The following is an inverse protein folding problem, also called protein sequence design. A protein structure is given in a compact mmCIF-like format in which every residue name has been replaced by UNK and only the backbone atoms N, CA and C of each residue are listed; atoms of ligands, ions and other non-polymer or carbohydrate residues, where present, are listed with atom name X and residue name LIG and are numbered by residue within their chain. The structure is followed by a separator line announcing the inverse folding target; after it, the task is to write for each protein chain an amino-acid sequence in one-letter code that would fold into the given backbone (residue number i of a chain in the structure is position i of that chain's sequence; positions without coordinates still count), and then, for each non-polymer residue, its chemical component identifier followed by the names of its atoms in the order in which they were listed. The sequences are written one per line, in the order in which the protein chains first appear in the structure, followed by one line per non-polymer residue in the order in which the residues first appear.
data_IF_652429102057
#
_entry.id   IF_652429102057
#
_cell.length_a   1.000
_cell.length_b   1.000
_cell.length_c   1.000
_cell.angle_alpha   90.00
_cell.angle_beta   90.00
_cell.angle_gamma   90.00
#
_symmetry.space_group_name_H-M   'P 1'
#
loop_
_entity.id
_entity.type
_entity.pdbx_description
1 polymer ?
#
# COMPACT_ATOMS: atom_id res chain seq x y z
N UNK A 1 4.94 -23.30 1.16
CA UNK A 1 4.45 -22.17 2.68
C UNK A 1 3.87 -20.63 2.11
N UNK A 2 2.94 -20.18 2.82
CA UNK A 2 2.56 -18.79 2.04
C UNK A 2 3.15 -18.22 2.71
N UNK A 3 4.47 -17.62 2.37
CA UNK A 3 5.49 -16.36 2.45
C UNK A 3 4.40 -15.42 2.98
N UNK A 4 4.61 -14.50 4.25
CA UNK A 4 3.62 -14.01 4.69
C UNK A 4 4.46 -12.36 4.00
N UNK A 5 5.57 -12.04 3.72
CA UNK A 5 6.31 -11.10 2.95
C UNK A 5 6.32 -10.22 1.69
N UNK A 6 5.54 -11.85 1.12
CA UNK A 6 5.21 -11.72 -0.27
C UNK A 6 3.58 -11.31 -0.41
N UNK A 7 2.81 -12.02 0.56
CA UNK A 7 1.40 -11.80 0.86
C UNK A 7 1.51 -10.04 0.99
N UNK A 8 2.41 -9.29 2.17
CA UNK A 8 2.25 -8.54 2.64
C UNK A 8 2.17 -7.17 1.52
N UNK A 9 3.08 -7.55 0.62
CA UNK A 9 3.44 -6.95 -0.66
C UNK A 9 2.52 -6.82 -1.73
N UNK A 10 1.94 -7.71 -1.89
CA UNK A 10 0.53 -8.39 -2.81
C UNK A 10 -0.50 -7.21 -1.90
N UNK A 11 -0.71 -7.32 -0.80
CA UNK A 11 -1.70 -6.66 -0.12
C UNK A 11 -1.56 -5.03 -0.89
N UNK A 12 -0.27 -4.68 -0.80
CA UNK A 12 -0.30 -3.00 -0.44
C UNK A 12 -0.11 -2.80 -2.00
N UNK A 13 0.06 -3.63 -2.97
CA UNK A 13 0.07 -3.14 -4.39
C UNK A 13 -1.17 -3.34 -4.73
N UNK A 14 -2.02 -4.20 -3.79
CA UNK A 14 -3.65 -3.98 -4.64
C UNK A 14 -4.29 -2.14 -3.70
N UNK A 15 -3.98 -2.24 -2.77
CA UNK A 15 -4.46 -1.28 -1.74
C UNK A 15 -3.80 0.27 -2.47
N UNK A 16 -2.84 0.45 -3.74
CA UNK A 16 -2.50 1.42 -3.98
C UNK A 16 -3.79 1.63 -5.64
N UNK A 17 -4.13 0.93 -5.64
CA UNK A 17 -4.75 1.23 -6.75
C UNK A 17 -6.31 2.29 -6.28
N UNK A 18 -6.64 3.29 -6.96
CA UNK A 18 -7.60 3.98 -6.62
C UNK A 18 -8.64 3.72 -6.22
N UNK A 19 -9.57 3.19 -5.54
CA UNK A 19 -10.93 2.33 -5.50
C UNK A 19 -10.78 1.96 -3.95
N UNK A 20 -11.77 1.62 -3.10
CA UNK A 20 -12.24 0.82 -1.96
C UNK A 20 -11.86 -0.78 -2.41
N UNK A 21 -11.70 -1.24 -1.26
CA UNK A 21 -11.50 -3.11 -1.45
C UNK A 21 -12.54 -3.47 -0.14
N UNK A 22 -13.10 -4.06 -0.89
CA UNK A 22 -14.01 -5.33 0.41
C UNK A 22 -12.95 -6.35 1.28
N UNK A 23 -13.39 -6.30 1.94
CA UNK A 23 -12.22 -7.59 2.72
C UNK A 23 -12.56 -8.57 2.43
N UNK A 24 -13.46 -8.82 1.81
CA UNK A 24 -13.69 -10.68 1.61
C UNK A 24 -13.41 -10.55 -0.44
N UNK A 25 -13.41 -9.69 -0.79
CA UNK A 25 -12.47 -9.54 -2.01
C UNK A 25 -11.32 -9.09 -1.75
N UNK A 26 -10.30 -8.85 -1.14
CA UNK A 26 -8.89 -8.83 -0.53
C UNK A 26 -8.49 -10.45 -0.52
N UNK A 27 -9.44 -11.00 0.22
CA UNK A 27 -9.42 -12.45 1.41
C UNK A 27 -9.24 -13.26 -0.19
N UNK A 28 -10.30 -13.35 -1.04
CA UNK A 28 -9.79 -14.48 -2.00
C UNK A 28 -8.87 -13.94 -3.13
N UNK A 29 -8.49 -12.65 -3.37
CA UNK A 29 -7.52 -12.17 -4.45
C UNK A 29 -6.08 -12.76 -3.63
N UNK A 30 -6.02 -13.09 -2.66
CA UNK A 30 -4.72 -12.98 -2.01
C UNK A 30 -4.72 -14.64 -1.60
N UNK A 31 -6.15 -15.48 -1.55
CA UNK A 31 -6.26 -16.61 -1.09
C UNK A 31 -6.07 -16.63 0.17
N UNK A 32 -6.45 -15.82 0.94
CA UNK A 32 -6.53 -16.16 2.61
C UNK A 32 -8.19 -15.55 2.99
N UNK A 33 -8.44 -15.92 4.88
CA UNK A 33 -9.17 -15.49 5.36
C UNK A 33 -9.25 -13.36 5.70
N UNK A 34 -10.85 -13.34 5.58
CA UNK A 34 -10.86 -12.38 5.71
C UNK A 34 -9.76 -11.41 7.38
N UNK A 35 -10.33 -12.55 7.90
CA UNK A 35 -9.34 -12.47 9.36
C UNK A 35 -7.91 -12.33 9.07
N UNK A 36 -7.35 -12.75 8.13
CA UNK A 36 -5.33 -12.71 8.22
C UNK A 36 -5.56 -11.64 6.92
N UNK A 37 -6.81 -11.30 5.84
CA UNK A 37 -6.37 -9.60 5.58
C UNK A 37 -6.60 -8.13 6.63
N UNK A 38 -7.34 -8.45 8.14
CA UNK A 38 -7.25 -7.97 9.21
C UNK A 38 -5.99 -7.77 9.37
N UNK A 39 -5.34 -8.78 9.70
CA UNK A 39 -3.95 -8.11 10.47
C UNK A 39 -2.77 -8.23 9.74
N UNK A 40 -3.06 -8.80 8.48
CA UNK A 40 -2.32 -7.70 7.65
C UNK A 40 -2.24 -6.40 7.20
N UNK A 41 -3.24 -5.80 6.71
CA UNK A 41 -3.91 -4.21 7.22
C UNK A 41 -3.19 -3.98 8.30
N UNK A 42 -3.54 -4.40 9.67
CA UNK A 42 -2.91 -3.82 10.89
C UNK A 42 -1.47 -3.90 10.79
N UNK A 43 -0.60 -4.14 10.24
CA UNK A 43 0.82 -5.04 9.93
C UNK A 43 1.14 -3.41 8.68
N UNK A 44 0.76 -3.58 8.17
CA UNK A 44 0.65 -2.43 6.95
C UNK A 44 0.31 -1.09 7.92
N UNK A 45 -0.03 -0.84 8.66
CA UNK A 45 -0.18 0.42 9.78
C UNK A 45 0.35 0.42 10.83
N UNK A 46 1.17 -0.57 11.44
CA UNK A 46 2.24 -0.66 11.98
C UNK A 46 3.52 -0.28 11.40
N UNK A 47 3.77 -0.41 9.96
CA UNK A 47 4.92 -0.61 9.17
C UNK A 47 4.77 1.25 8.49
N UNK A 48 3.96 2.51 9.02
CA UNK A 48 3.53 4.09 8.69
C UNK A 48 2.73 3.42 7.42
N UNK A 49 2.14 2.91 6.97
CA UNK A 49 1.38 2.67 6.13
C UNK A 49 -0.06 3.54 5.98
N UNK A 50 -1.10 4.60 5.90
CA UNK A 50 -1.59 5.16 5.87
C UNK A 50 -3.09 4.31 5.71
N UNK A 51 -3.65 3.38 5.70
CA UNK A 51 -4.77 2.29 5.44
C UNK A 51 -6.08 2.47 6.59
N UNK A 52 -6.90 3.45 5.44
CA UNK A 52 -8.06 3.65 5.87
C UNK A 52 -9.31 2.42 5.68
N UNK A 53 -9.99 2.08 6.83
CA UNK A 53 -11.39 1.30 6.57
C UNK A 53 -12.21 2.14 7.07
N UNK A 54 -13.41 1.93 6.07
CA UNK A 54 -15.18 2.69 5.90
C UNK A 54 -15.64 1.57 6.65
N UNK A 55 -16.63 2.04 7.44
CA UNK A 55 -17.05 1.16 8.04
C UNK A 55 -19.14 1.09 7.31
N UNK A 56 -19.56 0.15 7.72
CA UNK A 56 -20.82 -0.36 6.96
C UNK A 56 -21.26 -0.99 5.91
N UNK A 57 -21.91 -1.72 5.32
CA UNK A 57 -22.49 -2.63 4.34
C UNK A 57 -21.55 -2.62 2.73
N UNK A 58 -20.95 -1.54 2.40
CA UNK A 58 -20.50 -0.86 1.36
C UNK A 58 -18.60 -0.62 2.01
N UNK A 59 -18.56 -0.53 2.98
CA UNK A 59 -17.25 -0.43 4.26
C UNK A 59 -15.77 -1.43 3.10
N UNK A 60 -15.07 -0.53 3.22
CA UNK A 60 -13.22 -1.29 2.54
C UNK A 60 -12.59 -0.17 3.24
N UNK A 61 -11.13 -1.43 3.02
CA UNK A 61 -10.04 -0.90 2.96
C UNK A 61 -9.28 -0.10 1.80
N UNK A 62 -8.65 1.62 1.83
CA UNK A 62 -8.34 2.31 1.18
C UNK A 62 -6.87 2.64 1.62
N UNK A 63 -5.73 2.85 0.57
CA UNK A 63 -4.37 3.87 1.22
C UNK A 63 -5.05 5.09 1.07
N UNK A 64 -4.41 5.82 1.77
CA UNK A 64 -5.35 7.32 1.49
C UNK A 64 -3.61 7.79 0.85
N UNK A 65 -4.21 8.73 -0.38
CA UNK A 65 -3.30 9.38 -1.24
C UNK A 65 -3.00 10.62 -0.53
N UNK A 66 -1.54 10.36 -0.43
CA UNK A 66 -0.58 11.52 0.27
C UNK A 66 0.09 11.49 1.01
N UNK A 67 0.42 10.30 2.06
CA UNK A 67 1.10 10.61 3.24
C UNK A 67 1.98 9.26 3.43
N UNK A 68 2.35 8.32 2.69
CA UNK A 68 3.97 7.89 2.45
C UNK A 68 3.93 7.06 0.97
N UNK A 69 4.78 7.77 0.91
CA UNK A 69 5.55 6.95 -0.15
C UNK A 69 6.65 5.62 0.62
N UNK A 70 6.22 4.44 0.13
CA UNK A 70 6.89 3.28 0.39
C UNK A 70 8.79 3.38 0.55
N UNK A 71 9.22 2.53 1.60
CA UNK A 71 10.48 2.95 1.49
C UNK A 71 10.99 2.64 0.49
N UNK A 72 11.78 3.43 -0.30
CA UNK A 72 12.34 3.35 -1.56
C UNK A 72 14.06 3.28 -1.25
N UNK A 73 14.13 2.04 -1.72
CA UNK A 73 15.74 1.63 -2.20
C UNK A 73 16.23 2.44 -3.40
N UNK A 74 16.81 3.39 -3.59
CA UNK A 74 17.16 3.73 -4.35
C UNK A 74 19.19 3.52 -4.34
N UNK A 75 19.04 3.66 -5.79
CA UNK A 75 20.77 3.71 -6.35
C UNK A 75 21.14 4.97 -6.03
N UNK A 76 23.07 5.66 -6.34
CA UNK A 76 23.24 6.75 -6.49
C UNK A 76 22.75 7.70 -7.34
N UNK A 77 22.41 6.85 -8.27
CA UNK A 77 22.20 7.31 -9.91
C UNK A 77 20.81 7.36 -10.18
N UNK A 78 19.79 7.18 -9.32
CA UNK A 78 18.37 7.16 -9.16
C UNK A 78 18.34 8.20 -8.29
N UNK A 79 19.04 8.41 -7.09
CA UNK A 79 18.51 9.54 -6.31
C UNK A 79 19.37 10.92 -7.02
N UNK A 80 20.07 10.80 -7.92
CA UNK A 80 20.56 11.85 -8.39
C UNK A 80 19.56 12.53 -9.91
N UNK A 81 19.07 11.67 -10.42
CA UNK A 81 18.00 11.34 -11.01
C UNK A 81 16.63 12.25 -10.45
N UNK A 82 16.41 11.66 -9.04
CA UNK A 82 15.16 12.46 -8.83
C UNK A 82 15.48 13.53 -8.31
N UNK A 83 16.37 13.94 -7.76
CA UNK A 83 16.96 15.70 -7.15
C UNK A 83 16.86 16.45 -8.42
N UNK A 84 17.58 16.41 -9.57
CA UNK A 84 17.46 16.94 -10.95
C UNK A 84 16.03 17.31 -11.38
N UNK A 85 15.55 16.35 -11.67
CA UNK A 85 13.98 16.32 -12.07
C UNK A 85 12.96 17.32 -10.93
N UNK A 86 13.49 16.89 -9.75
CA UNK A 86 12.51 17.73 -8.98
C UNK A 86 12.94 19.31 -9.05
N UNK A 87 14.47 19.85 -9.17
CA UNK A 87 15.24 20.64 -9.39
C UNK A 87 14.21 21.66 -10.64
N UNK A 88 14.55 20.69 -11.41
CA UNK A 88 13.76 20.61 -13.42
C UNK A 88 12.16 21.18 -12.60
N UNK A 89 11.93 20.36 -12.22
CA UNK A 89 10.06 20.78 -12.22
C UNK A 89 9.87 22.12 -10.92
N UNK A 90 10.44 22.46 -10.27
CA UNK A 90 10.37 23.95 -9.06
C UNK A 90 11.07 24.62 -10.10
N UNK A 91 11.35 24.82 -10.80
CA UNK A 91 12.10 25.77 -11.88
C UNK A 91 11.16 26.42 -12.70
N UNK A 92 9.94 25.50 -13.38
CA UNK A 92 9.20 25.58 -14.50
C UNK A 92 7.51 25.77 -13.16
#
# INVERSE_FOLDING_TARGET
MRDPSGRLLRLLSLLQTPREWQGGELAERLGVTARTVRRDIDRLRELGYPVRATRGGAGGYRLTAGAAMPPLLLDDDEATAIAIGLRTAAAG
#
